data_IF_618131890080
#
_entry.id   IF_618131890080
#
_cell.length_a   1.000
_cell.length_b   1.000
_cell.length_c   1.000
_cell.angle_alpha   90.00
_cell.angle_beta   90.00
_cell.angle_gamma   90.00
#
_symmetry.space_group_name_H-M   'P 1'
#
loop_
_entity.id
_entity.type
_entity.pdbx_description
1 polymer ?
2 water ?
#
# COMPACT_ATOMS: atom_id res chain seq x y z
N UNK A 2 -13.22 -4.43 13.36
CA UNK A 2 -12.53 -4.48 12.02
C UNK A 2 -11.79 -3.18 11.70
N UNK A 3 -10.55 -3.32 11.24
CA UNK A 3 -9.74 -2.15 11.05
C UNK A 3 -8.70 -2.27 9.98
N UNK A 4 -8.22 -1.10 9.59
CA UNK A 4 -7.15 -1.00 8.59
C UNK A 4 -6.04 -0.13 9.18
N UNK A 5 -4.80 -0.45 8.81
CA UNK A 5 -3.63 0.37 9.21
C UNK A 5 -2.74 0.58 7.97
N UNK A 6 -1.82 1.56 8.02
CA UNK A 6 -0.86 1.72 6.91
C UNK A 6 0.48 1.20 7.39
N UNK A 7 1.15 0.42 6.53
CA UNK A 7 2.56 0.06 6.75
C UNK A 7 3.42 0.80 5.67
N UNK A 8 4.43 1.53 6.11
CA UNK A 8 5.33 2.29 5.26
C UNK A 8 6.79 1.97 5.62
N UNK A 9 7.64 1.77 4.61
CA UNK A 9 9.08 1.58 4.82
C UNK A 9 9.74 2.80 5.49
N UNK A 10 10.78 2.54 6.26
CA UNK A 10 11.47 3.60 6.98
C UNK A 10 11.99 4.73 6.06
N UNK A 11 12.36 4.38 4.82
CA UNK A 11 12.85 5.31 3.79
C UNK A 11 11.76 6.12 3.07
N UNK A 12 10.52 5.71 3.32
CA UNK A 12 9.32 6.36 2.81
C UNK A 12 8.88 5.90 1.44
N UNK A 13 9.70 5.08 0.78
CA UNK A 13 9.47 4.77 -0.64
C UNK A 13 8.34 3.77 -0.93
N UNK A 14 7.92 2.97 0.04
CA UNK A 14 6.88 1.98 -0.25
C UNK A 14 5.88 1.93 0.89
N UNK A 15 4.59 1.82 0.54
CA UNK A 15 3.49 1.85 1.50
C UNK A 15 2.42 0.87 1.10
N UNK A 16 1.83 0.20 2.08
CA UNK A 16 0.64 -0.64 1.83
C UNK A 16 -0.29 -0.63 3.04
N UNK A 17 -1.58 -0.44 2.75
CA UNK A 17 -2.62 -0.69 3.72
C UNK A 17 -2.75 -2.18 4.02
N UNK A 18 -2.87 -2.48 5.30
CA UNK A 18 -3.22 -3.83 5.71
C UNK A 18 -4.60 -3.68 6.29
N UNK A 19 -5.54 -4.47 5.79
CA UNK A 19 -6.87 -4.39 6.32
C UNK A 19 -7.38 -5.73 6.79
N UNK A 20 -8.67 -5.76 7.13
CA UNK A 20 -9.32 -6.90 7.78
C UNK A 20 -8.59 -7.32 9.04
N UNK A 21 -8.13 -6.33 9.80
CA UNK A 21 -7.50 -6.57 11.07
C UNK A 21 -8.48 -6.34 12.18
N UNK A 22 -8.23 -6.91 13.33
CA UNK A 22 -8.96 -6.46 14.52
C UNK A 22 -7.96 -5.94 15.53
N UNK A 23 -8.40 -5.14 16.49
CA UNK A 23 -7.49 -4.67 17.50
C UNK A 23 -6.72 -5.81 18.23
N UNK A 24 -7.27 -7.02 18.21
CA UNK A 24 -6.65 -8.19 18.84
C UNK A 24 -5.68 -8.87 17.89
N UNK A 25 -5.46 -8.33 16.69
CA UNK A 25 -4.50 -8.98 15.79
C UNK A 25 -3.11 -9.07 16.43
N UNK A 26 -2.45 -10.21 16.29
CA UNK A 26 -1.10 -10.39 16.83
C UNK A 26 -0.05 -9.83 15.91
N UNK A 27 1.00 -9.27 16.49
CA UNK A 27 2.12 -8.77 15.66
C UNK A 27 2.65 -9.79 14.62
N UNK A 28 2.72 -11.06 15.03
CA UNK A 28 3.26 -12.12 14.15
C UNK A 28 2.32 -12.29 12.96
N UNK A 29 1.03 -12.07 13.19
CA UNK A 29 0.06 -12.15 12.10
C UNK A 29 0.21 -10.95 11.18
N UNK A 30 0.52 -9.78 11.76
CA UNK A 30 0.79 -8.60 10.96
C UNK A 30 2.03 -8.81 10.05
N UNK A 31 3.05 -9.46 10.62
CA UNK A 31 4.28 -9.80 9.87
C UNK A 31 3.95 -10.65 8.63
N UNK A 32 3.01 -11.58 8.79
CA UNK A 32 2.61 -12.43 7.68
C UNK A 32 1.85 -11.66 6.64
N UNK A 33 1.03 -10.69 7.03
CA UNK A 33 0.28 -9.87 6.06
C UNK A 33 1.27 -9.01 5.28
N UNK A 34 2.25 -8.49 6.00
CA UNK A 34 3.24 -7.63 5.42
C UNK A 34 4.10 -8.36 4.39
N UNK A 35 4.31 -9.66 4.60
CA UNK A 35 5.10 -10.44 3.65
C UNK A 35 4.42 -10.52 2.29
N UNK A 36 3.09 -10.66 2.31
CA UNK A 36 2.32 -10.79 1.07
C UNK A 36 2.36 -9.50 0.28
N UNK A 37 2.57 -8.38 0.95
CA UNK A 37 2.48 -7.09 0.30
C UNK A 37 3.85 -6.52 -0.05
N UNK A 38 4.83 -6.80 0.78
CA UNK A 38 6.12 -6.21 0.57
C UNK A 38 7.13 -7.30 0.23
N UNK A 39 6.73 -8.57 0.29
CA UNK A 39 7.62 -9.69 -0.07
C UNK A 39 8.87 -9.69 0.80
N UNK A 40 8.68 -9.57 2.12
CA UNK A 40 9.82 -9.61 3.02
C UNK A 40 9.47 -10.70 3.99
N UNK A 41 10.39 -11.62 4.16
CA UNK A 41 10.21 -12.71 5.10
C UNK A 41 10.10 -12.11 6.52
N UNK A 42 9.13 -12.58 7.36
CA UNK A 42 8.93 -12.04 8.73
C UNK A 42 10.21 -11.88 9.54
N UNK A 43 11.16 -12.83 9.41
CA UNK A 43 12.41 -12.80 10.18
C UNK A 43 13.26 -11.57 9.89
N UNK A 44 13.02 -10.95 8.75
CA UNK A 44 13.80 -9.79 8.38
C UNK A 44 13.05 -8.49 8.64
N UNK A 45 11.77 -8.61 8.96
CA UNK A 45 10.97 -7.42 9.23
C UNK A 45 11.16 -6.98 10.66
N UNK A 46 11.48 -5.71 10.84
CA UNK A 46 11.37 -5.13 12.13
C UNK A 46 10.37 -3.98 12.03
N UNK A 47 9.41 -4.01 12.95
CA UNK A 47 8.22 -3.14 12.86
C UNK A 47 8.25 -2.17 13.97
N UNK A 48 7.96 -0.90 13.64
CA UNK A 48 8.04 0.16 14.65
C UNK A 48 6.75 0.93 14.68
N UNK A 49 6.28 1.24 15.90
CA UNK A 49 5.12 2.09 16.10
C UNK A 49 5.58 3.25 17.00
N UNK A 50 5.55 4.46 16.44
CA UNK A 50 6.04 5.63 17.14
C UNK A 50 7.42 5.33 17.71
N UNK A 51 8.21 4.62 16.92
CA UNK A 51 9.63 4.41 17.25
C UNK A 51 9.83 3.25 18.18
N UNK A 52 8.76 2.61 18.63
CA UNK A 52 8.90 1.47 19.53
C UNK A 52 8.87 0.18 18.70
N UNK A 53 9.84 -0.71 18.85
CA UNK A 53 9.87 -1.99 18.15
C UNK A 53 8.75 -2.91 18.59
N UNK A 54 8.04 -3.50 17.63
CA UNK A 54 6.87 -4.29 17.95
C UNK A 54 7.24 -5.76 18.01
N UNK A 55 6.74 -6.45 19.04
CA UNK A 55 7.16 -7.85 19.35
C UNK A 55 6.06 -8.87 19.20
N UNK A 56 6.45 -10.08 18.83
CA UNK A 56 5.50 -11.18 18.67
C UNK A 56 4.90 -11.49 20.02
N UNK A 57 3.67 -12.00 20.03
CA UNK A 57 3.01 -12.35 21.27
C UNK A 57 2.15 -11.19 21.77
N UNK A 58 2.42 -9.97 21.30
CA UNK A 58 1.61 -8.80 21.59
C UNK A 58 0.55 -8.51 20.50
N UNK A 59 -0.52 -7.78 20.85
CA UNK A 59 -1.56 -7.41 19.87
C UNK A 59 -1.43 -5.94 19.49
N UNK A 60 -2.13 -5.53 18.43
CA UNK A 60 -2.24 -4.11 18.07
C UNK A 60 -2.79 -3.27 19.22
N UNK A 61 -3.77 -3.81 19.91
CA UNK A 61 -4.35 -3.16 21.10
C UNK A 61 -3.27 -2.90 22.18
N UNK A 62 -2.38 -3.88 22.43
CA UNK A 62 -1.26 -3.67 23.33
C UNK A 62 -0.42 -2.41 23.03
N UNK A 63 -0.16 -2.13 21.74
CA UNK A 63 0.60 -0.97 21.29
C UNK A 63 -0.25 0.29 21.20
N UNK A 64 -1.56 0.14 21.47
CA UNK A 64 -2.55 1.21 21.34
C UNK A 64 -2.65 1.70 19.89
N UNK A 65 -2.51 0.80 18.94
CA UNK A 65 -2.68 1.17 17.54
C UNK A 65 -4.14 1.42 17.23
N UNK A 66 -4.48 2.59 16.66
CA UNK A 66 -5.88 2.92 16.28
C UNK A 66 -6.11 2.89 14.76
N UNK A 67 -7.36 2.99 14.34
CA UNK A 67 -7.74 2.85 12.93
C UNK A 67 -6.94 3.78 12.04
N UNK A 68 -6.31 3.21 11.01
CA UNK A 68 -5.61 3.98 10.00
C UNK A 68 -4.36 4.65 10.51
N UNK A 69 -3.83 4.15 11.62
CA UNK A 69 -2.54 4.63 12.16
C UNK A 69 -1.47 4.05 11.22
N UNK A 70 -0.22 4.55 11.29
CA UNK A 70 0.87 3.97 10.52
C UNK A 70 1.95 3.32 11.38
N UNK A 71 2.46 2.19 10.91
CA UNK A 71 3.62 1.55 11.52
C UNK A 71 4.77 1.44 10.46
N UNK A 72 5.99 1.67 10.90
CA UNK A 72 7.14 1.56 10.01
C UNK A 72 7.72 0.20 9.88
N UNK A 73 8.17 -0.11 8.66
CA UNK A 73 8.87 -1.36 8.36
C UNK A 73 10.33 -1.08 8.06
N UNK A 74 11.23 -1.70 8.83
CA UNK A 74 12.67 -1.79 8.48
C UNK A 74 12.95 -3.23 8.02
N UNK A 75 13.71 -3.36 6.96
CA UNK A 75 14.05 -4.68 6.44
C UNK A 75 15.53 -4.90 6.80
N UNK A 76 15.82 -5.95 7.55
CA UNK A 76 17.18 -6.35 7.85
C UNK A 76 17.75 -7.07 6.64
N UNK A 77 19.06 -6.94 6.45
CA UNK A 77 19.80 -7.71 5.44
C UNK A 77 19.95 -9.19 5.81
N UNK A 78 20.21 -9.46 7.09
CA UNK A 78 20.27 -10.82 7.61
C UNK A 78 19.51 -10.93 8.94
N UNK B 1 9.51 -2.24 -10.41
CA UNK B 1 10.11 -2.63 -11.76
C UNK B 1 10.79 -1.49 -12.51
N UNK B 2 10.19 -0.99 -13.59
CA UNK B 2 10.69 0.19 -14.31
C UNK B 2 10.17 1.50 -13.73
N UNK B 3 8.89 1.46 -13.39
CA UNK B 3 8.20 2.56 -12.76
C UNK B 3 7.25 2.04 -11.70
N UNK B 4 6.87 2.94 -10.79
CA UNK B 4 5.87 2.65 -9.79
C UNK B 4 5.23 3.97 -9.45
N UNK B 5 4.04 3.85 -8.90
CA UNK B 5 3.29 4.98 -8.42
C UNK B 5 2.63 4.62 -7.09
N UNK B 6 1.93 5.58 -6.50
CA UNK B 6 1.13 5.24 -5.27
C UNK B 6 -0.31 5.39 -5.74
N UNK B 7 -1.19 4.43 -5.45
CA UNK B 7 -2.59 4.65 -5.69
C UNK B 7 -3.25 4.83 -4.29
N UNK B 8 -4.10 5.85 -4.16
CA UNK B 8 -4.72 6.14 -2.86
C UNK B 8 -6.21 6.41 -3.10
N UNK B 9 -7.04 5.87 -2.23
CA UNK B 9 -8.45 5.98 -2.32
C UNK B 9 -8.84 7.43 -1.83
N UNK B 10 -9.92 8.03 -2.34
CA UNK B 10 -10.22 9.41 -1.95
C UNK B 10 -10.28 9.49 -0.41
N UNK B 11 -10.95 8.47 0.17
CA UNK B 11 -10.94 8.04 1.60
C UNK B 11 -9.72 8.24 2.43
N UNK B 12 -8.57 8.06 1.78
CA UNK B 12 -7.33 7.76 2.51
C UNK B 12 -7.31 6.46 3.32
N UNK B 13 -8.33 5.62 3.16
CA UNK B 13 -8.42 4.32 3.84
C UNK B 13 -7.60 3.20 3.21
N UNK B 14 -7.20 3.37 1.93
CA UNK B 14 -6.38 2.41 1.22
C UNK B 14 -5.32 3.16 0.45
N UNK B 15 -4.05 2.79 0.66
CA UNK B 15 -2.93 3.37 -0.12
C UNK B 15 -1.98 2.25 -0.44
N UNK B 16 -1.60 2.09 -1.71
CA UNK B 16 -0.71 1.04 -2.14
C UNK B 16 0.31 1.55 -3.17
N UNK B 17 1.56 1.22 -2.94
CA UNK B 17 2.58 1.35 -3.98
C UNK B 17 2.21 0.35 -5.04
N UNK B 18 2.09 0.81 -6.28
CA UNK B 18 1.93 -0.08 -7.42
C UNK B 18 3.21 -0.03 -8.31
N UNK B 19 3.86 -1.18 -8.46
CA UNK B 19 5.12 -1.28 -9.20
C UNK B 19 5.04 -2.19 -10.43
N UNK B 20 6.21 -2.44 -11.02
CA UNK B 20 6.33 -3.20 -12.26
C UNK B 20 5.48 -2.50 -13.32
N UNK B 21 5.56 -1.18 -13.33
CA UNK B 21 4.88 -0.39 -14.36
C UNK B 21 5.92 0.19 -15.33
N UNK B 22 5.43 0.85 -16.37
CA UNK B 22 6.23 1.59 -17.27
C UNK B 22 5.42 2.81 -17.55
N UNK B 23 6.03 3.90 -17.98
CA UNK B 23 5.22 4.94 -18.60
C UNK B 23 4.36 4.45 -19.77
N UNK B 24 4.66 3.29 -20.35
CA UNK B 24 3.85 2.84 -21.45
C UNK B 24 2.73 1.96 -20.92
N UNK B 25 2.66 1.80 -19.61
CA UNK B 25 1.52 1.11 -19.06
C UNK B 25 0.23 1.82 -19.46
N UNK B 26 -0.71 1.01 -19.92
CA UNK B 26 -2.06 1.45 -20.28
C UNK B 26 -2.94 1.57 -19.04
N UNK B 27 -3.77 2.62 -19.01
CA UNK B 27 -4.68 2.82 -17.89
C UNK B 27 -5.44 1.55 -17.62
N UNK B 28 -5.94 0.89 -18.67
CA UNK B 28 -6.70 -0.36 -18.44
C UNK B 28 -5.88 -1.48 -17.77
N UNK B 29 -4.55 -1.45 -17.94
CA UNK B 29 -3.66 -2.39 -17.26
C UNK B 29 -3.47 -1.95 -15.82
N UNK B 30 -3.32 -0.64 -15.61
CA UNK B 30 -3.27 -0.12 -14.26
C UNK B 30 -4.53 -0.56 -13.46
N UNK B 31 -5.70 -0.53 -14.08
CA UNK B 31 -6.93 -0.93 -13.38
C UNK B 31 -6.84 -2.37 -12.90
N UNK B 32 -6.40 -3.28 -13.76
CA UNK B 32 -6.10 -4.66 -13.36
C UNK B 32 -5.20 -4.74 -12.11
N UNK B 33 -4.10 -3.98 -12.12
CA UNK B 33 -3.18 -4.00 -11.00
C UNK B 33 -3.85 -3.44 -9.74
N UNK B 34 -4.58 -2.33 -9.87
CA UNK B 34 -5.22 -1.81 -8.69
C UNK B 34 -6.30 -2.78 -8.18
N UNK B 35 -6.96 -3.50 -9.07
CA UNK B 35 -7.91 -4.53 -8.65
C UNK B 35 -7.31 -5.55 -7.67
N UNK B 36 -6.11 -6.03 -7.96
CA UNK B 36 -5.43 -7.07 -7.18
C UNK B 36 -5.16 -6.62 -5.75
N UNK B 37 -4.92 -5.32 -5.59
CA UNK B 37 -4.51 -4.73 -4.33
C UNK B 37 -5.62 -4.05 -3.57
N UNK B 38 -6.58 -3.47 -4.30
CA UNK B 38 -7.67 -2.69 -3.70
C UNK B 38 -9.00 -3.43 -3.72
N UNK B 39 -9.09 -4.50 -4.51
CA UNK B 39 -10.33 -5.28 -4.70
C UNK B 39 -11.52 -4.40 -5.11
N UNK B 40 -11.31 -3.60 -6.14
CA UNK B 40 -12.39 -2.91 -6.84
C UNK B 40 -12.33 -3.38 -8.29
N UNK B 41 -13.47 -3.62 -8.90
CA UNK B 41 -13.49 -4.06 -10.29
C UNK B 41 -13.09 -2.90 -11.19
N UNK B 42 -12.37 -3.19 -12.30
CA UNK B 42 -11.92 -2.09 -13.19
C UNK B 42 -13.05 -1.14 -13.58
N UNK B 43 -14.23 -1.69 -13.88
CA UNK B 43 -15.37 -0.89 -14.27
C UNK B 43 -15.87 0.04 -13.18
N UNK B 44 -15.49 -0.25 -11.94
CA UNK B 44 -15.96 0.51 -10.76
C UNK B 44 -14.95 1.58 -10.28
N UNK B 45 -13.77 1.61 -10.91
CA UNK B 45 -12.67 2.51 -10.56
C UNK B 45 -12.69 3.80 -11.35
N UNK B 46 -12.73 4.94 -10.68
CA UNK B 46 -12.43 6.19 -11.36
C UNK B 46 -11.11 6.70 -10.85
N UNK B 47 -10.19 6.97 -11.77
CA UNK B 47 -8.80 7.22 -11.45
C UNK B 47 -8.49 8.64 -11.81
N UNK B 48 -7.85 9.37 -10.91
CA UNK B 48 -7.57 10.78 -11.15
C UNK B 48 -6.10 11.05 -11.00
N UNK B 49 -5.55 11.85 -11.90
CA UNK B 49 -4.16 12.26 -11.76
C UNK B 49 -4.11 13.77 -11.60
N UNK B 50 -3.90 14.17 -10.35
CA UNK B 50 -4.01 15.56 -9.96
C UNK B 50 -5.37 16.14 -10.38
N UNK B 51 -6.43 15.36 -10.18
CA UNK B 51 -7.77 15.80 -10.56
C UNK B 51 -8.31 15.40 -11.94
N UNK B 52 -7.42 15.25 -12.93
CA UNK B 52 -7.83 14.81 -14.28
C UNK B 52 -8.22 13.34 -14.27
N UNK B 53 -9.42 13.00 -14.74
CA UNK B 53 -9.84 11.61 -14.85
C UNK B 53 -9.15 10.87 -16.00
N UNK B 54 -8.58 9.71 -15.67
CA UNK B 54 -7.89 8.83 -16.61
C UNK B 54 -8.80 7.86 -17.34
N UNK B 55 -8.66 7.83 -18.67
CA UNK B 55 -9.49 6.93 -19.49
C UNK B 55 -8.65 5.83 -20.11
N UNK B 56 -9.29 4.68 -20.34
CA UNK B 56 -8.73 3.55 -21.08
C UNK B 56 -8.20 4.00 -22.45
N UNK B 57 -7.29 3.22 -23.05
CA UNK B 57 -6.63 3.59 -24.32
C UNK B 57 -5.53 4.64 -24.22
N UNK B 58 -5.34 5.19 -23.02
CA UNK B 58 -4.24 6.12 -22.76
C UNK B 58 -3.16 5.47 -21.89
N UNK B 59 -1.95 6.03 -21.93
CA UNK B 59 -0.87 5.47 -21.14
C UNK B 59 -0.54 6.45 -20.03
N UNK B 60 0.24 6.00 -19.06
CA UNK B 60 0.71 6.88 -18.02
C UNK B 60 1.59 7.94 -18.69
N UNK B 61 2.26 7.58 -19.78
CA UNK B 61 3.00 8.59 -20.57
C UNK B 61 2.09 9.74 -21.01
N UNK B 62 0.95 9.40 -21.58
CA UNK B 62 -0.01 10.39 -22.06
C UNK B 62 -0.41 11.39 -20.99
N UNK B 63 -0.56 10.91 -19.75
CA UNK B 63 -0.98 11.77 -18.65
C UNK B 63 0.21 12.40 -17.92
N UNK B 64 1.42 12.09 -18.36
CA UNK B 64 2.63 12.69 -17.81
C UNK B 64 2.88 12.33 -16.36
N UNK B 65 2.44 11.13 -15.99
CA UNK B 65 2.58 10.64 -14.61
C UNK B 65 4.08 10.47 -14.35
N UNK B 66 4.59 10.96 -13.22
CA UNK B 66 6.02 10.82 -12.90
C UNK B 66 6.25 9.70 -11.89
N UNK B 67 7.51 9.30 -11.75
CA UNK B 67 7.87 8.16 -10.90
C UNK B 67 7.45 8.52 -9.51
N UNK B 68 6.77 7.58 -8.84
CA UNK B 68 6.29 7.73 -7.47
C UNK B 68 5.17 8.78 -7.24
N UNK B 69 4.59 9.33 -8.30
CA UNK B 69 3.41 10.18 -8.15
C UNK B 69 2.19 9.39 -7.66
N UNK B 70 1.19 10.10 -7.15
CA UNK B 70 -0.03 9.49 -6.68
C UNK B 70 -1.16 9.67 -7.67
N UNK B 71 -1.93 8.60 -7.82
CA UNK B 71 -3.14 8.61 -8.55
C UNK B 71 -4.25 8.31 -7.58
N UNK B 72 -5.32 9.10 -7.64
CA UNK B 72 -6.39 8.93 -6.65
C UNK B 72 -7.45 8.02 -7.22
N UNK B 73 -7.97 7.13 -6.39
CA UNK B 73 -9.07 6.24 -6.75
C UNK B 73 -10.35 6.60 -5.99
N UNK B 74 -11.43 6.78 -6.76
CA UNK B 74 -12.77 6.95 -6.21
C UNK B 74 -13.64 5.75 -6.58
#
# INVERSE_FOLDING_TARGET
>A
GSMWIQVRTMDGRQTHTVDSLSRLTKVEELRRKIQELFHVEPGLQRLFYRGKQMEDGHTLFDYEVRLNDTIQLLVRQS
>B
GSMWIQVRTMDGRQTHTVDSLSRLTKVEELRRKIQELFHVEPGLQRLFYRGKQMEDGHTLFDYEVRLNDTIQLLVRQS
#
